data_IF_839278134881
#
_entry.id   IF_839278134881
#
_cell.length_a   1.000
_cell.length_b   1.000
_cell.length_c   1.000
_cell.angle_alpha   90.00
_cell.angle_beta   90.00
_cell.angle_gamma   90.00
#
_symmetry.space_group_name_H-M   'P 1'
#
loop_
_entity.id
_entity.type
_entity.pdbx_description
1 polymer ?
#
# COMPACT_ATOMS: atom_id res chain seq x y z
N UNK A 1 -16.24 18.03 13.02
CA UNK A 1 -15.45 16.52 12.71
C UNK A 1 -15.55 15.65 10.79
N UNK A 2 -13.91 16.18 10.64
CA UNK A 2 -13.66 15.23 9.83
C UNK A 2 -14.11 13.63 9.69
N UNK A 3 -13.64 13.29 8.26
CA UNK A 3 -14.70 11.63 8.39
C UNK A 3 -13.66 10.73 8.91
N UNK A 4 -11.94 11.12 9.06
CA UNK A 4 -11.46 10.60 10.05
C UNK A 4 -11.26 10.84 11.82
N UNK A 5 -11.35 11.80 11.81
CA UNK A 5 -12.02 12.00 13.50
C UNK A 5 -13.11 10.94 13.49
N UNK A 6 -14.32 10.69 12.89
CA UNK A 6 -15.69 9.83 13.27
C UNK A 6 -15.18 8.77 13.29
N UNK A 7 -14.30 8.14 12.45
CA UNK A 7 -13.92 6.86 12.35
C UNK A 7 -13.13 6.52 13.20
N UNK A 8 -12.05 7.50 13.96
CA UNK A 8 -11.05 6.86 15.26
C UNK A 8 -12.14 6.92 16.55
N UNK A 9 -12.81 7.84 16.30
CA UNK A 9 -14.09 7.37 17.52
C UNK A 9 -14.70 6.22 17.68
N UNK A 10 -14.73 5.29 16.71
CA UNK A 10 -15.85 4.46 16.75
C UNK A 10 -14.54 3.17 16.96
N UNK A 11 -13.01 3.29 16.15
CA UNK A 11 -12.28 2.04 15.98
C UNK A 11 -11.34 2.10 16.60
N UNK A 12 -10.75 1.66 17.33
CA UNK A 12 -9.74 1.77 18.30
C UNK A 12 -8.25 1.45 17.69
N UNK A 13 -7.07 1.90 18.02
CA UNK A 13 -6.03 1.97 17.23
C UNK A 13 -5.48 0.53 16.81
N UNK A 14 -5.60 -0.33 18.04
CA UNK A 14 -5.30 -2.02 17.08
C UNK A 14 -5.74 -2.38 16.39
N UNK A 15 -7.28 -2.19 16.40
CA UNK A 15 -8.23 -3.00 15.01
C UNK A 15 -7.88 -1.82 13.79
N UNK A 16 -7.30 -0.67 13.75
CA UNK A 16 -6.95 0.20 12.43
C UNK A 16 -5.28 -1.05 12.45
N UNK A 17 -4.73 -0.78 13.33
CA UNK A 17 -3.22 -2.15 12.90
C UNK A 17 -3.59 -3.21 12.78
N UNK A 18 -4.66 -4.15 13.00
CA UNK A 18 -5.28 -5.07 12.35
C UNK A 18 -5.43 -4.92 11.24
N UNK A 19 -6.31 -3.82 10.32
CA UNK A 19 -7.05 -3.68 9.64
C UNK A 19 -5.49 -2.95 8.31
N UNK A 20 -4.84 -2.35 8.72
CA UNK A 20 -3.33 -2.25 7.88
C UNK A 20 -2.67 -3.34 7.87
N UNK A 21 -2.76 -4.38 8.23
CA UNK A 21 -2.12 -5.30 8.61
C UNK A 21 -2.85 -6.49 7.25
N UNK A 22 -3.93 -6.66 7.09
CA UNK A 22 -5.00 -7.27 6.22
C UNK A 22 -5.04 -6.44 4.71
N UNK A 23 -5.27 -5.45 5.07
CA UNK A 23 -4.85 -3.91 3.84
C UNK A 23 -3.58 -4.40 3.33
N UNK A 24 -2.56 -4.99 3.75
CA UNK A 24 -1.15 -4.65 3.31
C UNK A 24 -0.98 -6.42 2.92
N UNK A 25 -1.72 -7.58 3.27
CA UNK A 25 -1.31 -8.72 2.72
C UNK A 25 -2.63 -9.04 1.28
N UNK A 26 -3.68 -8.21 1.75
CA UNK A 26 -4.26 -7.86 -0.10
C UNK A 26 -3.78 -7.26 -1.19
N UNK A 27 -2.76 -6.26 -0.41
CA UNK A 27 -2.33 -5.24 -1.57
C UNK A 27 -1.07 -6.11 -2.46
N UNK A 28 -0.29 -7.14 -1.49
CA UNK A 28 0.60 -8.56 -1.76
C UNK A 28 0.39 -9.22 -3.08
N UNK A 29 -0.96 -9.45 -2.48
CA UNK A 29 -2.00 -10.49 -3.07
C UNK A 29 -2.30 -9.65 -4.68
N UNK A 30 -2.58 -8.71 -4.44
CA UNK A 30 -2.66 -7.99 -5.69
C UNK A 30 -1.38 -7.59 -6.51
N UNK A 31 -0.26 -7.77 -6.13
CA UNK A 31 0.89 -7.17 -6.89
C UNK A 31 1.16 -8.59 -7.44
N UNK A 32 1.02 -10.20 -6.82
CA UNK A 32 1.37 -11.09 -7.09
C UNK A 32 0.93 -11.48 -8.56
N UNK A 33 -0.75 -11.53 -8.53
CA UNK A 33 -1.59 -11.14 -9.23
C UNK A 33 -1.23 -10.44 -10.53
N UNK A 34 -0.77 -9.40 -10.66
CA UNK A 34 -0.84 -8.38 -11.26
C UNK A 34 0.49 -9.20 -12.08
N UNK A 35 1.67 -9.01 -11.48
CA UNK A 35 2.88 -9.78 -11.85
C UNK A 35 2.34 -11.25 -12.88
N UNK A 36 1.53 -11.70 -12.73
CA UNK A 36 0.97 -13.43 -13.50
C UNK A 36 0.07 -13.00 -14.42
N UNK A 37 -0.68 -11.80 -14.72
CA UNK A 37 -1.31 -11.60 -15.42
C UNK A 37 0.00 -10.95 -16.74
N UNK A 38 0.69 -9.99 -16.02
CA UNK A 38 1.94 -10.02 -17.08
C UNK A 38 2.77 -10.52 -17.73
N UNK A 39 3.42 -11.67 -17.04
CA UNK A 39 4.10 -12.59 -17.63
C UNK A 39 3.48 -14.09 -18.33
N UNK A 40 2.28 -14.07 -17.87
CA UNK A 40 1.82 -15.42 -18.60
C UNK A 40 2.34 -16.42 -18.04
N UNK A 41 3.24 -16.21 -16.83
CA UNK A 41 3.93 -17.69 -16.02
C UNK A 41 3.20 -17.74 -15.15
N UNK A 42 2.89 -19.01 -14.82
CA UNK A 42 1.49 -19.31 -13.64
C UNK A 42 0.62 -18.65 -13.79
N UNK A 43 -0.65 -19.14 -15.68
CA UNK A 43 -1.54 -18.19 -15.79
C UNK A 43 -2.59 -17.44 -14.35
N UNK A 44 -3.14 -16.49 -14.80
CA UNK A 44 -4.39 -16.28 -13.87
C UNK A 44 -5.74 -16.28 -14.73
N UNK A 45 -6.97 -15.78 -14.34
CA UNK A 45 -7.91 -15.86 -15.23
C UNK A 45 -8.47 -13.98 -15.50
N UNK A 46 -7.91 -13.73 -14.63
CA UNK A 46 -7.68 -12.14 -15.29
C UNK A 46 -6.95 -11.59 -16.07
N UNK A 47 -7.25 -10.33 -16.47
CA UNK A 47 -6.62 -9.53 -17.90
C UNK A 47 -5.54 -8.59 -16.55
N UNK A 48 -4.34 -8.10 -17.26
CA UNK A 48 -3.26 -7.06 -16.66
C UNK A 48 -4.16 -6.21 -16.71
N UNK A 49 -5.17 -5.51 -17.20
CA UNK A 49 -6.03 -4.55 -16.66
C UNK A 49 -7.27 -4.44 -15.82
N UNK A 50 -7.77 -5.66 -15.54
CA UNK A 50 -8.29 -6.15 -13.84
C UNK A 50 -7.45 -5.92 -13.07
N UNK A 51 -6.34 -6.67 -13.13
CA UNK A 51 -5.11 -6.76 -12.11
C UNK A 51 -4.36 -5.41 -11.30
N UNK A 52 -4.52 -4.65 -12.27
CA UNK A 52 -3.89 -3.24 -12.38
C UNK A 52 -4.61 -2.92 -11.35
N UNK A 53 -6.52 -2.49 -11.70
CA UNK A 53 -7.49 -1.83 -10.72
C UNK A 53 -7.24 -2.58 -9.48
N UNK A 54 -7.42 -3.92 -9.37
CA UNK A 54 -7.19 -4.67 -7.88
C UNK A 54 -6.09 -3.67 -7.35
N UNK A 55 -5.02 -3.55 -8.16
CA UNK A 55 -3.55 -3.49 -7.13
C UNK A 55 -3.75 -1.34 -7.00
N UNK A 56 -4.61 -1.09 -7.63
CA UNK A 56 -4.75 0.31 -6.95
C UNK A 56 -5.47 0.65 -6.34
N UNK A 57 -7.04 -0.21 -5.99
CA UNK A 57 -7.74 -0.48 -5.07
C UNK A 57 -7.07 -0.87 -3.61
N UNK A 58 -6.38 -2.03 -3.25
CA UNK A 58 -6.22 -2.20 -1.93
C UNK A 58 -4.81 -1.35 -1.89
N UNK A 59 -3.84 -0.71 -3.11
CA UNK A 59 -3.27 0.55 -2.46
C UNK A 59 -3.71 1.58 -1.84
N UNK A 60 -5.26 2.15 -1.82
CA UNK A 60 -6.04 3.26 -1.70
C UNK A 60 -6.20 2.75 -0.31
N UNK A 61 -6.75 1.85 0.15
CA UNK A 61 -6.94 0.64 1.39
C UNK A 61 -6.03 0.47 2.31
N UNK A 62 -4.85 0.78 2.16
CA UNK A 62 -3.36 0.83 2.87
C UNK A 62 -3.31 2.28 2.98
N UNK A 63 -3.62 3.06 1.86
CA UNK A 63 -3.16 4.23 2.24
C UNK A 63 -4.54 5.20 3.26
N UNK A 64 -5.80 4.73 3.09
CA UNK A 64 -6.23 5.38 3.99
C UNK A 64 -6.63 4.93 5.28
N UNK A 65 -6.27 3.51 5.81
CA UNK A 65 -5.75 3.39 7.54
C UNK A 65 -4.40 3.71 7.41
N UNK A 66 -3.33 4.04 6.80
CA UNK A 66 -2.12 4.91 6.98
C UNK A 66 -2.46 6.06 7.55
N UNK A 67 -3.42 6.68 6.67
CA UNK A 67 -3.92 8.03 6.81
C UNK A 67 -4.31 8.53 8.33
N UNK A 68 -4.86 7.15 8.46
CA UNK A 68 -5.82 7.26 10.23
C UNK A 68 -4.55 7.01 11.07
N UNK A 69 -3.35 6.15 10.69
CA UNK A 69 -2.46 6.12 11.61
C UNK A 69 -1.25 6.96 11.84
N UNK A 70 -0.94 7.77 10.99
CA UNK A 70 0.19 8.29 10.90
C UNK A 70 -0.28 10.25 10.68
N UNK A 71 0.57 10.77 11.36
CA UNK A 71 0.24 12.33 11.15
C UNK A 71 1.47 12.94 10.19
N UNK A 72 1.39 14.12 10.48
CA UNK A 72 2.20 14.76 9.30
C UNK A 72 3.70 14.88 9.56
N UNK A 73 4.49 14.80 10.78
CA UNK A 73 5.59 14.50 11.57
C UNK A 73 6.09 13.50 11.18
N UNK A 74 5.24 11.99 11.13
CA UNK A 74 5.64 10.59 10.81
C UNK A 74 5.51 10.60 8.98
N UNK A 75 4.49 11.53 8.37
CA UNK A 75 4.50 11.48 6.48
C UNK A 75 6.16 11.97 6.20
N UNK A 76 6.41 13.48 6.74
CA UNK A 76 7.69 13.86 6.93
C UNK A 76 8.14 12.98 6.61
N UNK A 77 8.78 12.25 7.70
CA UNK A 77 10.48 11.13 7.64
C UNK A 77 10.16 9.98 6.75
N UNK A 78 8.65 9.64 6.51
CA UNK A 78 8.81 8.34 5.39
C UNK A 78 9.00 9.24 4.05
N UNK A 79 8.66 10.78 3.75
CA UNK A 79 9.59 10.64 2.45
C UNK A 79 10.82 10.76 2.56
N UNK A 80 11.77 11.38 3.78
CA UNK A 80 13.03 11.47 3.67
C UNK A 80 13.76 9.83 3.69
N UNK A 81 13.13 9.25 4.03
CA UNK A 81 13.61 7.53 3.82
C UNK A 81 13.19 7.22 2.64
N UNK A 82 12.62 7.31 2.15
CA UNK A 82 11.88 6.95 0.11
C UNK A 82 12.52 7.55 -0.10
N UNK A 83 13.38 8.87 -0.05
CA UNK A 83 14.23 9.49 -1.05
C UNK A 83 15.59 9.04 -0.44
N UNK A 84 15.93 8.91 0.60
CA UNK A 84 17.49 8.34 1.06
C UNK A 84 17.16 6.32 -0.06
N UNK A 85 16.07 5.87 0.62
CA UNK A 85 16.34 4.72 -0.24
C UNK A 85 16.43 4.23 -2.01
N UNK A 86 15.25 5.77 -2.16
CA UNK A 86 15.62 5.42 -3.84
C UNK A 86 16.87 6.07 -3.96
N UNK A 87 17.66 7.05 -3.91
CA UNK A 87 18.69 7.28 -4.01
C UNK A 87 20.08 6.20 -3.94
N UNK A 88 19.66 5.07 -3.03
CA UNK A 88 20.61 4.38 -2.86
C UNK A 88 20.15 2.84 -3.61
N UNK A 89 19.16 3.31 -4.24
CA UNK A 89 18.48 2.09 -5.38
C UNK A 89 19.58 2.37 -6.40
N UNK A 90 19.03 3.64 -6.89
CA UNK A 90 19.82 4.32 -8.18
C UNK A 90 21.30 3.56 -8.34
N UNK A 91 21.98 4.28 -7.03
CA UNK A 91 23.87 4.12 -7.28
C UNK A 91 23.83 2.32 -7.14
N UNK A 92 23.08 1.42 -6.77
CA UNK A 92 23.11 0.09 -7.11
C UNK A 92 22.96 -0.40 -8.82
N UNK A 93 22.23 0.88 -9.48
CA UNK A 93 21.46 0.20 -10.58
C UNK A 93 22.68 0.56 -11.70
N UNK A 94 23.47 1.93 -11.26
CA UNK A 94 24.53 2.60 -12.07
C UNK A 94 25.83 1.81 -11.51
N UNK A 95 26.66 1.30 -10.88
CA UNK A 95 27.33 0.72 -10.52
C UNK A 95 27.93 1.34 -9.35
#
# INVERSE_FOLDING_TARGET
>A
MNLDEKIKQHIPQDELLAQLAEECAELSQAALKLRRALTGINPTPVTAEEARKNLVEETADVYNVLGLLLDAEDNAEIYDIIRRKKARWVKRLEG
#
